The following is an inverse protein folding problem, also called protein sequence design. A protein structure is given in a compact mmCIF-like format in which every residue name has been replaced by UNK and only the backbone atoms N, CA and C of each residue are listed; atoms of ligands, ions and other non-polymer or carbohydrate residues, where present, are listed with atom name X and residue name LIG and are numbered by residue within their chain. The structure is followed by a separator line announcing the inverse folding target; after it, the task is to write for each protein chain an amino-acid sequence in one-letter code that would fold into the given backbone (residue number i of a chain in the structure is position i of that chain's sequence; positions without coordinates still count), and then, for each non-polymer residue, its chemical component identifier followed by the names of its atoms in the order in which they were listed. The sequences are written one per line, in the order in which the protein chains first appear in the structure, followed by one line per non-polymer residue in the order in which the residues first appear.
data_IF_195401534564
#
_entry.id   IF_195401534564
#
_cell.length_a   1.000
_cell.length_b   1.000
_cell.length_c   1.000
_cell.angle_alpha   90.00
_cell.angle_beta   90.00
_cell.angle_gamma   90.00
#
_symmetry.space_group_name_H-M   'P 1'
#
loop_
_entity.id
_entity.type
_entity.pdbx_description
1 polymer ?
#
# COMPACT_ATOMS: atom_id res chain seq x y z
N UNK A 1 -53.03 31.24 -28.81
CA UNK A 1 -52.81 30.60 -27.69
C UNK A 1 -52.13 28.45 -27.74
N UNK A 2 -51.64 28.92 -29.03
CA UNK A 2 -50.75 27.24 -29.28
C UNK A 2 -49.54 27.13 -29.13
N UNK A 3 -48.38 27.80 -28.77
CA UNK A 3 -47.62 27.72 -29.37
C UNK A 3 -46.65 26.87 -27.76
N UNK A 4 -46.92 26.92 -26.64
CA UNK A 4 -46.45 26.34 -25.19
C UNK A 4 -46.20 24.74 -25.43
N UNK A 5 -46.96 23.77 -26.44
CA UNK A 5 -47.07 22.60 -26.27
C UNK A 5 -45.63 22.02 -26.91
N UNK A 6 -44.98 22.63 -27.94
CA UNK A 6 -43.93 22.15 -28.92
C UNK A 6 -42.49 22.33 -27.93
N UNK A 7 -42.82 23.45 -27.41
CA UNK A 7 -41.32 23.79 -26.53
C UNK A 7 -41.50 22.75 -25.25
N UNK A 8 -42.00 22.57 -24.48
CA UNK A 8 -42.51 21.66 -23.46
C UNK A 8 -42.41 20.23 -23.85
N UNK A 9 -42.70 19.69 -24.69
CA UNK A 9 -42.21 18.23 -25.50
C UNK A 9 -40.92 18.31 -26.20
N UNK A 10 -40.12 19.23 -26.96
CA UNK A 10 -39.11 19.52 -26.85
C UNK A 10 -37.93 19.41 -25.61
N UNK A 11 -38.17 19.69 -24.81
CA UNK A 11 -37.61 20.65 -23.40
C UNK A 11 -37.83 18.88 -22.77
N UNK A 12 -38.78 18.25 -22.72
CA UNK A 12 -38.55 17.00 -21.77
C UNK A 12 -37.73 16.24 -22.93
N UNK A 13 -37.69 15.79 -24.25
CA UNK A 13 -36.70 14.66 -24.53
C UNK A 13 -34.99 15.28 -24.38
N UNK A 14 -35.35 16.84 -24.61
CA UNK A 14 -33.55 16.80 -24.06
C UNK A 14 -33.54 16.56 -22.77
N UNK A 15 -33.96 16.70 -21.52
CA UNK A 15 -33.88 16.21 -20.22
C UNK A 15 -33.54 14.64 -20.16
N UNK A 16 -34.43 14.18 -21.03
CA UNK A 16 -34.31 12.52 -20.96
C UNK A 16 -33.04 12.14 -21.49
N UNK A 17 -32.93 12.69 -22.75
CA UNK A 17 -31.15 12.30 -23.21
C UNK A 17 -30.27 12.89 -22.67
N UNK A 18 -30.63 14.19 -21.90
CA UNK A 18 -28.92 14.45 -20.95
C UNK A 18 -29.28 13.02 -19.59
N UNK A 19 -30.21 13.31 -19.02
CA UNK A 19 -30.10 12.13 -18.07
C UNK A 19 -29.69 10.41 -18.73
N UNK A 20 -30.16 10.11 -19.73
CA UNK A 20 -29.18 8.90 -20.11
C UNK A 20 -27.90 9.01 -20.17
N UNK A 21 -27.33 10.26 -20.76
CA UNK A 21 -26.14 10.31 -21.00
C UNK A 21 -25.43 10.26 -19.75
N UNK A 22 -25.98 10.88 -18.66
CA UNK A 22 -25.29 11.29 -17.53
C UNK A 22 -24.85 10.34 -16.99
N UNK A 23 -26.18 9.03 -16.41
CA UNK A 23 -26.09 7.46 -16.21
C UNK A 23 -25.50 6.37 -16.92
N UNK A 24 -24.99 7.21 -18.17
CA UNK A 24 -24.43 6.03 -18.73
C UNK A 24 -22.89 6.22 -18.78
N UNK A 25 -22.78 7.76 -18.57
CA UNK A 25 -21.27 7.99 -18.30
C UNK A 25 -21.08 8.18 -17.24
N UNK A 26 -21.35 7.81 -16.01
CA UNK A 26 -21.41 8.13 -14.35
C UNK A 26 -21.32 6.11 -14.27
N UNK A 27 -22.33 5.49 -15.07
CA UNK A 27 -22.30 3.54 -14.76
C UNK A 27 -20.70 3.79 -15.82
N UNK A 28 -20.32 4.41 -16.60
CA UNK A 28 -18.71 3.53 -17.34
C UNK A 28 -17.73 4.06 -16.11
N UNK A 29 -17.72 5.91 -16.46
CA UNK A 29 -16.50 5.63 -15.15
C UNK A 29 -16.51 4.99 -14.00
N UNK A 30 -17.57 4.70 -12.69
CA UNK A 30 -17.57 3.74 -12.15
C UNK A 30 -17.29 2.64 -12.35
N UNK A 31 -17.77 1.58 -13.24
CA UNK A 31 -17.15 0.28 -13.42
C UNK A 31 -16.05 0.49 -14.13
N UNK A 32 -14.89 1.45 -14.94
CA UNK A 32 -13.92 2.05 -15.16
C UNK A 32 -12.86 1.82 -13.81
N UNK A 33 -13.32 2.95 -12.94
CA UNK A 33 -13.09 3.07 -11.52
C UNK A 33 -12.66 1.49 -10.63
N UNK A 34 -13.96 0.89 -11.21
CA UNK A 34 -14.23 -0.19 -9.84
C UNK A 34 -13.31 -1.53 -10.67
N UNK A 35 -13.49 -2.03 -11.95
CA UNK A 35 -12.67 -2.66 -12.64
C UNK A 35 -11.46 -2.21 -13.15
N UNK A 36 -10.91 -1.48 -13.61
CA UNK A 36 -9.41 -0.89 -14.35
C UNK A 36 -8.53 -0.25 -13.20
N UNK A 37 -9.15 0.84 -12.26
CA UNK A 37 -8.05 1.21 -11.17
C UNK A 37 -7.96 -0.32 -10.15
N UNK A 38 -6.62 -0.82 -9.81
CA UNK A 38 -6.50 -1.33 -9.32
C UNK A 38 -6.39 -0.76 -7.93
N UNK A 39 -7.18 -1.27 -7.23
CA UNK A 39 -7.18 -0.75 -5.64
C UNK A 39 -6.20 -1.56 -5.29
N UNK A 40 -5.47 -0.77 -4.75
CA UNK A 40 -3.55 -1.29 -4.25
C UNK A 40 -3.91 -2.47 -3.59
N UNK A 41 -4.83 -2.45 -2.81
CA UNK A 41 -4.54 -3.76 -1.97
C UNK A 41 -5.88 -5.04 -2.75
N UNK A 42 -6.07 -4.91 -3.87
CA UNK A 42 -6.63 -6.41 -4.60
C UNK A 42 -5.69 -6.38 -5.84
N UNK A 43 -4.27 -5.86 -5.95
CA UNK A 43 -3.59 -6.44 -7.37
C UNK A 43 -2.26 -7.30 -6.75
N UNK A 44 -2.51 -7.34 -5.27
CA UNK A 44 -1.26 -8.45 -4.27
C UNK A 44 -2.69 -9.72 -4.27
N UNK A 45 -2.88 -10.73 -5.14
CA UNK A 45 -3.39 -11.91 -5.04
C UNK A 45 -2.46 -12.91 -3.93
N UNK A 46 -1.69 -14.03 -4.37
CA UNK A 46 -2.20 -14.97 -3.58
C UNK A 46 -0.86 -14.44 -2.37
N UNK A 47 0.31 -13.68 -3.58
CA UNK A 47 1.62 -12.91 -2.73
C UNK A 47 0.83 -11.88 -1.47
N UNK A 48 -0.40 -11.33 -1.01
CA UNK A 48 -0.37 -10.23 0.02
C UNK A 48 -0.48 -10.61 1.40
N UNK A 49 -0.47 -11.60 1.40
CA UNK A 49 0.07 -12.16 3.09
C UNK A 49 1.50 -12.37 3.12
N UNK A 50 2.63 -12.66 2.09
CA UNK A 50 3.93 -12.53 2.30
C UNK A 50 4.47 -11.33 2.18
N UNK A 51 4.16 -10.37 0.79
CA UNK A 51 4.09 -8.87 0.62
C UNK A 51 4.39 -8.26 2.59
N UNK A 52 2.78 -8.63 2.75
CA UNK A 52 2.21 -7.88 4.17
C UNK A 52 3.28 -8.32 5.38
N UNK A 53 3.54 -9.35 5.51
CA UNK A 53 4.68 -9.88 6.72
C UNK A 53 6.12 -9.44 6.62
N UNK A 54 6.49 -9.54 4.95
CA UNK A 54 8.31 -8.61 4.79
C UNK A 54 8.06 -7.75 4.75
N UNK A 55 6.45 -6.28 4.63
CA UNK A 55 6.73 -5.20 5.54
C UNK A 55 6.55 -5.37 6.77
N UNK A 56 5.77 -5.78 7.44
CA UNK A 56 5.52 -5.30 8.86
C UNK A 56 6.90 -5.69 9.31
N UNK A 57 8.07 -6.93 8.97
CA UNK A 57 9.55 -7.12 9.60
C UNK A 57 10.20 -6.37 9.08
N UNK A 58 9.87 -5.98 7.81
CA UNK A 58 11.12 -4.54 7.08
C UNK A 58 10.82 -3.07 8.21
N UNK A 59 9.59 -3.22 8.59
CA UNK A 59 9.46 -1.81 9.43
C UNK A 59 9.93 -2.05 10.96
N UNK A 60 10.39 -3.01 10.86
CA UNK A 60 11.16 -3.16 12.44
C UNK A 60 12.08 -2.17 12.87
N UNK A 61 12.29 -1.25 13.39
CA UNK A 61 13.31 0.27 13.69
C UNK A 61 14.49 -0.79 14.24
N UNK A 62 15.63 -0.85 13.51
CA UNK A 62 16.83 -1.20 13.96
C UNK A 62 17.94 -0.13 14.02
N UNK A 63 17.46 1.15 14.68
CA UNK A 63 17.76 2.14 14.44
C UNK A 63 18.97 3.21 13.45
N UNK A 64 18.75 2.21 12.60
CA UNK A 64 19.53 2.26 11.13
C UNK A 64 21.13 1.86 11.50
N UNK A 65 21.01 0.89 11.84
CA UNK A 65 22.37 0.36 12.22
C UNK A 65 22.27 -0.94 11.78
N UNK A 66 20.96 -1.66 11.68
CA UNK A 66 20.85 -2.93 11.73
C UNK A 66 19.34 -2.83 10.44
N UNK A 67 19.35 -4.46 10.02
CA UNK A 67 17.90 -4.91 9.43
C UNK A 67 17.37 -6.08 10.38
N UNK A 68 15.83 -6.40 10.66
CA UNK A 68 14.99 -7.36 10.86
C UNK A 68 14.86 -8.77 9.84
N UNK A 69 15.20 -9.91 10.01
CA UNK A 69 14.43 -10.33 8.75
C UNK A 69 13.15 -11.28 9.27
N UNK A 70 12.60 -12.24 8.19
CA UNK A 70 11.07 -12.72 8.57
C UNK A 70 11.71 -14.24 9.09
N UNK A 71 13.30 -14.57 9.02
CA UNK A 71 13.46 -16.26 9.77
C UNK A 71 14.64 -15.52 10.39
N UNK A 72 14.45 -14.12 10.99
CA UNK A 72 15.56 -13.64 12.17
C UNK A 72 14.54 -14.20 13.64
N UNK A 73 15.50 -14.85 14.02
CA UNK A 73 15.46 -15.20 15.63
C UNK A 73 14.51 -14.40 16.47
N UNK A 74 13.25 -14.69 16.79
CA UNK A 74 12.07 -14.29 17.56
C UNK A 74 12.50 -13.68 18.79
N UNK A 75 12.19 -12.35 18.90
CA UNK A 75 12.61 -11.99 20.78
C UNK A 75 11.24 -12.33 21.53
N UNK A 76 11.37 -13.25 21.91
CA UNK A 76 10.35 -13.76 23.26
C UNK A 76 9.87 -15.17 23.16
N UNK A 77 10.03 -15.91 21.93
CA UNK A 77 9.62 -16.91 21.68
C UNK A 77 8.67 -17.12 19.88
N UNK A 78 7.96 -18.15 19.79
CA UNK A 78 7.63 -18.37 17.95
C UNK A 78 6.31 -17.41 18.28
N UNK A 79 6.13 -16.17 17.41
CA UNK A 79 5.10 -15.28 16.94
C UNK A 79 5.67 -14.16 17.75
N UNK A 80 6.66 -13.57 18.37
CA UNK A 80 7.46 -12.70 18.53
C UNK A 80 7.92 -12.19 17.38
N UNK A 81 8.63 -10.22 17.02
CA UNK A 81 8.75 -10.02 16.04
C UNK A 81 10.64 -10.51 15.80
N UNK A 82 11.00 -10.66 15.00
CA UNK A 82 12.51 -10.97 14.71
C UNK A 82 13.52 -9.84 15.44
N UNK A 83 14.27 -10.33 16.04
CA UNK A 83 15.94 -9.13 16.78
C UNK A 83 16.54 -9.15 15.34
N UNK A 84 16.29 -7.93 15.45
CA UNK A 84 17.29 -6.98 15.02
C UNK A 84 18.85 -7.42 14.26
N UNK A 85 19.13 -7.65 13.44
CA UNK A 85 20.55 -8.03 13.11
C UNK A 85 21.44 -7.03 12.90
N UNK A 86 22.67 -6.76 13.52
CA UNK A 86 22.97 -5.10 13.70
C UNK A 86 24.38 -5.34 12.91
N UNK A 87 24.77 -3.75 12.00
CA UNK A 87 25.86 -3.95 11.57
C UNK A 87 27.09 -3.99 12.10
N UNK A 88 28.63 -4.66 12.11
CA UNK A 88 29.72 -4.49 12.25
C UNK A 88 30.08 -3.28 13.27
N UNK A 89 30.31 -3.30 14.63
CA UNK A 89 30.11 -2.64 15.42
C UNK A 89 29.12 -1.82 16.22
N UNK A 90 28.08 -2.45 16.11
CA UNK A 90 26.99 -2.14 16.58
C UNK A 90 26.22 -3.49 17.36
N UNK A 91 25.50 -2.98 18.34
CA UNK A 91 24.47 -3.47 19.36
C UNK A 91 23.04 -3.75 19.74
N UNK A 92 22.79 -4.09 21.05
CA UNK A 92 22.07 -3.72 21.98
C UNK A 92 20.78 -4.29 21.11
N UNK A 93 19.45 -3.99 21.79
CA UNK A 93 18.12 -4.87 21.29
C UNK A 93 17.52 -4.48 19.87
N UNK A 94 18.16 -2.92 19.50
CA UNK A 94 18.04 -2.17 18.35
C UNK A 94 19.11 -1.23 17.82
N UNK A 95 20.13 -1.96 17.73
CA UNK A 95 21.29 -1.55 16.97
C UNK A 95 21.74 -0.65 17.40
N UNK A 96 21.26 0.68 18.14
CA UNK A 96 21.37 1.73 18.47
C UNK A 96 22.91 1.99 19.78
N UNK A 97 23.58 0.76 20.00
CA UNK A 97 25.04 0.29 20.83
C UNK A 97 25.97 0.16 20.05
N UNK A 98 26.76 1.97 20.16
CA UNK A 98 28.26 1.51 19.52
C UNK A 98 29.46 0.91 20.36
N UNK A 99 29.91 -0.30 19.61
CA UNK A 99 31.03 -0.96 20.55
C UNK A 99 32.20 -0.08 20.76
N UNK A 100 32.65 0.60 21.82
CA UNK A 100 33.77 1.01 22.26
C UNK A 100 35.13 -0.18 21.47
N UNK A 101 36.34 0.72 20.80
CA UNK A 101 37.60 -0.04 20.68
C UNK A 101 36.98 -1.58 19.33
N UNK A 102 35.81 -1.15 18.77
CA UNK A 102 35.89 -1.89 17.84
C UNK A 102 36.28 -1.28 16.25
N UNK A 103 37.32 -2.27 15.36
CA UNK A 103 38.03 -2.04 14.59
C UNK A 103 36.85 -2.13 13.04
N UNK A 104 36.94 -1.28 12.53
CA UNK A 104 36.39 -0.83 11.08
C UNK A 104 37.16 -2.60 10.43
N UNK A 105 35.76 -2.64 9.72
CA UNK A 105 35.86 -3.83 9.03
C UNK A 105 35.33 -3.21 7.30
N UNK A 106 36.06 -3.22 6.86
CA UNK A 106 36.01 -2.91 5.01
C UNK A 106 36.99 -3.39 4.20
N UNK A 107 37.04 -5.00 4.56
CA UNK A 107 37.27 -5.99 4.00
C UNK A 107 35.94 -6.75 2.91
N UNK A 108 35.84 -5.60 2.11
CA UNK A 108 34.72 -5.73 1.49
C UNK A 108 35.11 -6.89 -0.25
N UNK A 109 34.44 -8.02 0.05
CA UNK A 109 34.11 -8.72 -1.24
C UNK A 109 33.66 -8.55 -2.45
#
# INVERSE_FOLDING_TARGET
MAAAAGADVSQRKCRVLLSCSLLSNLFFLSYYHLYHFPKEGIALGWSRGAASQAEAVGAISCSGHGSAFLDGVPVGGEGCPPRCECHACYAGHDCSELLPDCPADADGL
#
